data_IF_025465710851
#
_entry.id   IF_025465710851
#
_cell.length_a   1.000
_cell.length_b   1.000
_cell.length_c   1.000
_cell.angle_alpha   90.00
_cell.angle_beta   90.00
_cell.angle_gamma   90.00
#
_symmetry.space_group_name_H-M   'P 1'
#
loop_
_entity.id
_entity.type
_entity.pdbx_description
1 polymer ?
#
# COMPACT_ATOMS: atom_id res chain seq x y z
N UNK A 1 -3.67 23.79 -5.78
CA UNK A 1 -5.24 23.37 -5.05
C UNK A 1 -5.13 22.07 -5.12
N UNK A 2 -4.82 21.75 -3.84
CA UNK A 2 -5.35 20.17 -4.05
C UNK A 2 -6.77 19.61 -4.21
N UNK A 3 -7.48 19.33 -4.70
CA UNK A 3 -9.12 18.26 -4.91
C UNK A 3 -8.87 18.13 -3.78
N UNK A 4 -9.78 18.34 -3.07
CA UNK A 4 -10.54 17.99 -1.89
C UNK A 4 -11.24 17.28 -2.03
N UNK A 5 -10.95 16.17 -2.99
CA UNK A 5 -11.37 14.75 -2.78
C UNK A 5 -11.08 13.50 -2.21
N UNK A 6 -12.03 12.59 -1.24
CA UNK A 6 -11.89 12.12 -0.67
C UNK A 6 -11.34 11.09 -1.08
N UNK A 7 -9.56 10.57 -1.16
CA UNK A 7 -8.74 9.51 -2.10
C UNK A 7 -9.76 8.26 -1.25
N UNK A 8 -9.40 7.49 -1.92
CA UNK A 8 -9.63 6.28 -1.88
C UNK A 8 -8.35 5.43 -1.57
N UNK A 9 -7.80 4.13 -0.48
CA UNK A 9 -6.52 3.96 -0.24
C UNK A 9 -6.62 2.60 0.38
N UNK A 10 -6.49 1.67 -0.79
CA UNK A 10 -5.78 0.01 -0.65
C UNK A 10 -4.55 0.08 -0.08
N UNK A 11 -4.96 -0.31 1.14
CA UNK A 11 -3.45 -0.99 1.95
C UNK A 11 -3.31 -1.57 3.36
N UNK A 12 -2.45 -1.77 3.99
CA UNK A 12 -1.88 -2.61 4.93
C UNK A 12 -1.37 -1.59 6.03
N UNK A 13 -1.99 -1.56 7.43
CA UNK A 13 -1.50 -0.81 8.37
C UNK A 13 0.08 -1.18 8.38
N UNK A 14 0.94 -0.28 8.65
CA UNK A 14 2.32 -0.67 9.10
C UNK A 14 2.67 -0.49 10.72
N UNK A 15 2.84 -2.05 10.68
CA UNK A 15 3.10 -2.57 12.51
C UNK A 15 4.52 -2.16 12.56
N UNK A 16 5.37 -2.18 13.73
CA UNK A 16 6.10 -2.31 13.91
C UNK A 16 7.29 -3.32 12.78
N UNK A 17 6.63 -4.80 12.71
CA UNK A 17 7.32 -5.75 12.29
C UNK A 17 7.66 -5.39 11.01
N UNK A 18 6.54 -4.45 10.12
CA UNK A 18 6.15 -4.19 8.86
C UNK A 18 7.53 -3.19 9.09
N UNK A 19 7.42 -2.08 9.37
CA UNK A 19 7.78 -1.10 9.55
C UNK A 19 9.63 -1.40 9.76
N UNK A 20 10.31 -2.79 10.39
CA UNK A 20 11.50 -3.13 10.08
C UNK A 20 11.97 -3.53 8.88
N UNK A 21 10.90 -4.41 8.22
CA UNK A 21 11.05 -5.23 6.86
C UNK A 21 11.01 -3.88 5.91
N UNK A 22 10.40 -2.76 5.78
CA UNK A 22 10.52 -1.74 5.08
C UNK A 22 11.42 -0.90 5.43
N UNK A 23 12.22 -0.79 6.39
CA UNK A 23 13.77 -0.17 6.74
C UNK A 23 15.13 -0.82 6.06
N UNK A 24 14.67 -2.42 5.91
CA UNK A 24 15.86 -3.18 5.73
C UNK A 24 14.81 -3.76 4.56
N UNK A 25 14.96 -3.56 3.23
CA UNK A 25 13.64 -4.00 2.22
C UNK A 25 14.28 -5.82 1.65
N UNK A 26 14.25 -6.09 0.86
CA UNK A 26 14.90 -6.81 -0.39
C UNK A 26 15.67 -5.86 -0.99
N UNK A 27 16.74 -7.21 -1.69
CA UNK A 27 17.66 -6.35 -2.57
C UNK A 27 17.00 -5.83 -4.06
N UNK A 28 16.92 -4.51 -4.43
CA UNK A 28 16.36 -3.69 -5.79
C UNK A 28 15.09 -4.10 -5.58
N UNK A 29 14.10 -3.36 -4.61
CA UNK A 29 12.28 -3.52 -4.06
C UNK A 29 12.30 -2.30 -3.90
N UNK A 30 13.12 -1.31 -4.04
CA UNK A 30 12.67 0.05 -3.26
C UNK A 30 12.21 0.55 -4.03
N UNK A 31 12.35 0.49 -5.61
CA UNK A 31 11.49 1.02 -5.87
C UNK A 31 9.99 1.25 -6.66
N UNK A 32 9.79 -0.17 -5.78
CA UNK A 32 8.16 -0.04 -5.68
C UNK A 32 7.32 0.77 -4.60
N UNK A 33 8.01 1.11 -3.53
CA UNK A 33 7.80 2.54 -3.00
C UNK A 33 8.11 3.16 -2.50
N UNK A 34 9.75 3.64 -2.73
CA UNK A 34 10.16 4.90 -2.67
C UNK A 34 9.90 5.88 -4.33
N UNK A 35 9.27 5.46 -5.09
CA UNK A 35 8.70 5.64 -6.95
C UNK A 35 7.34 6.57 -6.23
N UNK A 36 7.53 8.10 -6.88
CA UNK A 36 6.29 8.69 -7.01
C UNK A 36 5.62 8.34 -8.06
N UNK A 37 5.38 7.26 -8.14
CA UNK A 37 4.80 6.47 -9.50
C UNK A 37 3.06 6.14 -8.92
N UNK A 38 2.39 6.61 -9.13
CA UNK A 38 0.91 6.20 -9.10
C UNK A 38 1.18 4.60 -9.04
N UNK A 39 1.07 3.88 -9.78
CA UNK A 39 1.22 2.53 -10.23
C UNK A 39 2.17 1.95 -8.75
N UNK A 40 2.92 2.19 -8.88
CA UNK A 40 3.46 1.69 -7.43
C UNK A 40 2.73 1.87 -5.56
N UNK A 41 3.53 1.21 -4.85
CA UNK A 41 3.04 1.11 -3.26
C UNK A 41 3.16 2.83 -2.91
N UNK A 42 2.42 3.05 -2.28
CA UNK A 42 3.23 4.22 -1.33
C UNK A 42 2.97 4.66 0.09
N UNK A 43 3.83 4.89 0.94
CA UNK A 43 3.71 4.99 2.43
C UNK A 43 2.90 6.51 2.81
N UNK A 44 1.81 6.35 3.06
CA UNK A 44 1.25 7.19 3.65
C UNK A 44 1.24 7.16 5.15
N UNK A 45 1.05 8.15 5.77
CA UNK A 45 0.53 8.84 7.14
C UNK A 45 -1.03 8.96 6.69
N UNK A 46 -1.87 8.81 8.13
CA UNK A 46 -2.97 9.02 8.33
C UNK A 46 -3.20 9.02 9.51
N UNK A 47 -3.05 10.56 10.34
CA UNK A 47 -3.30 11.07 11.62
C UNK A 47 -1.90 10.33 12.54
N UNK A 48 -2.26 9.38 12.94
CA UNK A 48 -0.85 8.84 13.45
C UNK A 48 -0.52 7.58 13.67
N UNK A 49 -1.26 7.26 12.51
CA UNK A 49 -1.10 5.77 11.71
C UNK A 49 -0.14 5.56 10.25
N UNK A 50 0.98 4.66 10.22
CA UNK A 50 1.35 4.74 8.68
C UNK A 50 0.93 3.58 8.21
N UNK A 51 0.02 3.98 6.81
CA UNK A 51 -0.35 2.79 5.44
C UNK A 51 0.49 2.73 4.84
N UNK A 52 0.77 1.52 3.95
CA UNK A 52 2.00 1.11 2.88
C UNK A 52 0.34 0.29 2.01
N UNK A 53 0.57 1.00 0.56
CA UNK A 53 -0.55 0.70 -0.09
C UNK A 53 -0.94 1.75 -1.63
N UNK A 54 -2.21 1.53 -2.24
CA UNK A 54 -2.42 2.28 -3.22
C UNK A 54 -3.26 3.22 -3.46
N UNK A 55 -3.23 4.30 -3.75
CA UNK A 55 -4.50 5.70 -4.29
C UNK A 55 -5.30 4.60 -5.42
N UNK A 56 -6.48 4.66 -5.17
CA UNK A 56 -7.27 4.57 -6.58
C UNK A 56 -8.46 5.73 -6.89
N UNK A 57 -8.09 5.54 -7.99
CA UNK A 57 -9.32 6.75 -8.88
C UNK A 57 -10.26 6.57 -8.84
N UNK A 58 -11.33 7.90 -8.95
CA UNK A 58 -12.33 7.90 -8.64
C UNK A 58 -13.07 7.01 -9.91
N UNK A 59 -14.58 6.64 -9.68
CA UNK A 59 -14.80 5.63 -10.92
C UNK A 59 -14.00 4.25 -11.13
N UNK A 60 -13.51 3.49 -9.46
CA UNK A 60 -12.53 2.53 -9.98
C UNK A 60 -13.55 1.35 -10.26
N UNK A 61 -13.49 0.60 -10.73
CA UNK A 61 -14.46 -0.51 -10.88
C UNK A 61 -14.14 -1.86 -9.29
N UNK A 62 -15.07 -1.69 -8.98
CA UNK A 62 -15.61 -2.92 -8.08
C UNK A 62 -14.85 -4.32 -8.05
N UNK A 63 -15.43 -4.33 -9.29
CA UNK A 63 -14.46 -5.91 -9.84
C UNK A 63 -13.30 -5.94 -9.35
N UNK A 64 -12.42 -5.02 -10.16
CA UNK A 64 -10.85 -5.01 -10.12
C UNK A 64 -10.46 -4.73 -8.50
N UNK A 65 -11.20 -4.75 -7.58
CA UNK A 65 -10.47 -3.94 -6.46
C UNK A 65 -10.22 -5.08 -5.55
N UNK A 66 -10.29 -6.36 -5.56
CA UNK A 66 -9.72 -7.80 -5.15
C UNK A 66 -8.35 -7.68 -5.99
N UNK A 67 -8.22 -7.17 -7.05
CA UNK A 67 -6.98 -7.60 -7.59
C UNK A 67 -5.86 -6.35 -7.16
N UNK A 68 -6.49 -5.33 -6.87
CA UNK A 68 -5.53 -4.52 -6.27
C UNK A 68 -5.02 -5.13 -4.82
N UNK A 69 -6.21 -5.48 -3.69
CA UNK A 69 -5.70 -5.67 -2.50
C UNK A 69 -4.61 -7.24 -3.08
N UNK A 70 -4.44 -7.98 -3.63
CA UNK A 70 -3.70 -9.18 -4.28
C UNK A 70 -2.36 -8.56 -4.62
N UNK A 71 -1.84 -7.73 -5.62
CA UNK A 71 -1.06 -6.65 -6.38
C UNK A 71 -0.39 -5.62 -4.61
N UNK A 72 -1.02 -5.32 -4.00
CA UNK A 72 -0.41 -5.29 -2.93
C UNK A 72 0.15 -5.49 -1.99
N UNK A 73 -0.46 -7.16 -1.64
CA UNK A 73 0.00 -8.27 -0.83
C UNK A 73 1.57 -8.25 -1.56
N UNK A 74 1.16 -8.88 -2.33
CA UNK A 74 2.22 -9.66 -3.84
C UNK A 74 2.98 -8.53 -3.72
N UNK A 75 3.58 -7.47 -3.75
CA UNK A 75 4.50 -6.75 -3.61
C UNK A 75 5.08 -6.03 -2.13
N UNK A 76 3.94 -6.05 -1.20
CA UNK A 76 4.78 -5.96 -0.03
C UNK A 76 5.25 -7.29 0.62
N UNK A 77 4.79 -8.57 0.23
CA UNK A 77 5.26 -9.91 0.61
C UNK A 77 6.98 -9.55 -0.31
N UNK A 78 7.27 -8.58 -1.58
CA UNK A 78 8.46 -9.18 -1.92
C UNK A 78 9.35 -7.98 -1.31
N UNK A 79 8.55 -6.99 -0.45
CA UNK A 79 9.25 -5.92 -0.37
C UNK A 79 10.22 -6.91 1.43
N UNK A 80 9.12 -7.49 2.01
CA UNK A 80 9.09 -8.17 3.36
C UNK A 80 9.75 -9.72 3.56
N UNK A 81 10.86 -9.36 2.41
CA UNK A 81 11.90 -10.71 2.34
C UNK A 81 10.56 -11.98 2.01
N UNK A 82 9.39 -12.53 1.74
CA UNK A 82 8.41 -13.28 1.56
C UNK A 82 7.85 -13.65 2.43
N UNK A 83 7.71 -13.07 3.93
CA UNK A 83 6.64 -12.70 4.92
C UNK A 83 5.07 -13.16 4.53
N UNK A 84 4.60 -13.67 5.49
CA UNK A 84 3.36 -13.73 4.66
C UNK A 84 2.38 -12.84 4.89
N UNK A 85 2.02 -12.43 4.09
CA UNK A 85 0.85 -11.33 4.22
C UNK A 85 -0.92 -11.63 3.89
N UNK A 86 -1.82 -11.21 4.64
CA UNK A 86 -2.80 -12.06 4.58
C UNK A 86 -3.81 -10.75 3.67
N UNK A 87 -4.16 -11.62 2.46
CA UNK A 87 -5.40 -10.26 1.97
C UNK A 87 -6.40 -9.66 2.83
N UNK A 88 -7.07 -10.31 4.06
CA UNK A 88 -7.60 -9.91 4.95
C UNK A 88 -6.98 -8.73 5.99
N UNK A 89 -5.79 -8.16 5.69
CA UNK A 89 -5.16 -7.52 6.22
C UNK A 89 -5.05 -6.05 5.25
N UNK A 90 -5.72 -6.26 4.19
CA UNK A 90 -5.66 -4.77 3.22
C UNK A 90 -6.89 -4.42 3.50
N UNK A 91 -7.04 -3.31 3.98
CA UNK A 91 -8.58 -2.08 4.06
C UNK A 91 -8.65 -1.47 3.24
N UNK A 92 -9.84 -0.56 3.23
CA UNK A 92 -9.90 0.66 2.58
C UNK A 92 -10.50 1.76 3.32
N UNK A 93 -9.23 3.01 2.88
CA UNK A 93 -9.36 3.87 4.20
C UNK A 93 -9.64 5.00 3.35
N UNK A 94 -10.81 6.03 3.85
CA UNK A 94 -10.51 7.26 3.37
C UNK A 94 -9.74 8.47 3.82
N UNK A 95 -8.94 9.00 2.68
CA UNK A 95 -7.80 9.68 3.09
C UNK A 95 -8.37 11.53 2.89
#
# INVERSE_FOLDING_TARGET
MEESGNRLFVGIKITKALQEDIDSPAPGVKHYFESNNKEYLQIVQMRDEKFIGRYINDGFPVANLADVGRNVCSIVKLITKGKRIEEKEVQIYSC
#
